data_IF_655846586778
#
_entry.id   IF_655846586778
#
_cell.length_a   1.000
_cell.length_b   1.000
_cell.length_c   1.000
_cell.angle_alpha   90.00
_cell.angle_beta   90.00
_cell.angle_gamma   90.00
#
_symmetry.space_group_name_H-M   'P 1'
#
loop_
_entity.id
_entity.type
_entity.pdbx_description
1 polymer ?
#
# COMPACT_ATOMS: atom_id res chain seq x y z
N UNK A 1 -24.23 23.87 2.03
CA UNK A 1 -22.85 23.33 1.21
C UNK A 1 -22.52 23.22 -0.39
N UNK A 2 -22.04 23.64 -1.41
CA UNK A 2 -21.78 23.70 -2.34
C UNK A 2 -22.11 22.47 -3.51
N UNK A 3 -23.02 22.46 -4.21
CA UNK A 3 -22.93 20.99 -5.17
C UNK A 3 -21.25 20.35 -5.54
N UNK A 4 -20.61 21.45 -5.87
CA UNK A 4 -19.10 20.77 -5.73
C UNK A 4 -18.23 20.45 -4.46
N UNK A 5 -18.54 21.13 -3.59
CA UNK A 5 -18.47 20.48 -2.08
C UNK A 5 -19.16 18.91 -1.73
N UNK A 6 -19.90 18.64 -2.23
CA UNK A 6 -21.04 17.31 -2.13
C UNK A 6 -20.25 16.49 -2.98
N UNK A 7 -19.77 16.92 -4.36
CA UNK A 7 -19.31 16.26 -5.18
C UNK A 7 -17.40 15.81 -4.84
N UNK A 8 -16.95 16.30 -4.13
CA UNK A 8 -15.47 16.42 -3.14
C UNK A 8 -16.04 15.00 -2.55
N UNK A 9 -16.70 15.13 -1.13
CA UNK A 9 -17.30 14.43 -0.36
C UNK A 9 -17.97 13.40 -1.03
N UNK A 10 -18.62 13.11 -1.99
CA UNK A 10 -18.74 11.11 -2.95
C UNK A 10 -17.48 11.25 -3.21
N UNK A 11 -16.78 11.75 -4.18
CA UNK A 11 -16.18 11.07 -4.89
C UNK A 11 -14.52 10.36 -3.94
N UNK A 12 -14.38 11.57 -2.91
CA UNK A 12 -13.27 10.81 -1.79
C UNK A 12 -13.82 9.80 -0.68
N UNK A 13 -15.27 9.80 -0.81
CA UNK A 13 -15.57 8.61 -0.03
C UNK A 13 -15.43 7.17 -0.99
N UNK A 14 -15.80 7.57 -2.42
CA UNK A 14 -15.28 6.49 -3.42
C UNK A 14 -13.89 5.51 -3.21
N UNK A 15 -13.03 7.33 -3.37
CA UNK A 15 -11.53 6.65 -3.24
C UNK A 15 -11.21 5.87 -1.68
N UNK A 16 -11.83 5.99 -0.67
CA UNK A 16 -11.52 5.32 0.50
C UNK A 16 -12.19 4.12 0.38
N UNK A 17 -13.25 3.66 -0.14
CA UNK A 17 -13.96 2.58 0.00
C UNK A 17 -12.77 1.28 -0.95
N UNK A 18 -12.19 2.12 -2.19
CA UNK A 18 -11.13 1.33 -2.34
C UNK A 18 -9.74 1.03 -1.84
N UNK A 19 -9.66 2.10 -0.72
CA UNK A 19 -8.47 1.60 0.35
C UNK A 19 -8.95 0.52 1.15
N UNK A 20 -8.17 0.01 1.96
CA UNK A 20 -8.64 -1.04 3.11
C UNK A 20 -9.80 -1.10 3.65
N UNK A 21 -10.46 -1.59 3.78
CA UNK A 21 -11.26 -2.58 4.92
C UNK A 21 -10.62 -3.42 5.57
N UNK A 22 -9.49 -3.13 6.60
CA UNK A 22 -8.72 -3.52 7.70
C UNK A 22 -9.29 -4.71 8.54
N UNK A 23 -10.74 -5.29 7.96
CA UNK A 23 -10.57 -6.66 8.55
C UNK A 23 -9.75 -8.07 8.50
N UNK A 24 -8.88 -7.79 7.51
CA UNK A 24 -7.84 -8.80 7.46
C UNK A 24 -7.06 -8.39 8.83
N UNK A 25 -7.36 -9.63 10.01
CA UNK A 25 -6.50 -9.94 10.92
C UNK A 25 -4.75 -10.36 10.70
N UNK A 26 -5.15 -10.72 9.72
CA UNK A 26 -3.60 -11.77 8.95
C UNK A 26 -2.85 -11.01 8.02
N UNK A 27 -1.72 -11.08 8.40
CA UNK A 27 -0.78 -10.08 7.23
C UNK A 27 0.29 -11.15 6.89
N UNK A 28 0.36 -12.15 5.82
CA UNK A 28 1.49 -13.23 5.82
C UNK A 28 2.72 -12.98 5.25
N UNK A 29 3.77 -13.02 5.14
CA UNK A 29 4.89 -12.33 4.58
C UNK A 29 6.02 -13.55 4.36
N UNK A 30 5.91 -13.85 3.00
CA UNK A 30 6.62 -15.07 2.51
C UNK A 30 8.25 -14.67 2.49
N UNK A 31 9.32 -15.40 3.27
CA UNK A 31 10.48 -14.99 3.03
C UNK A 31 11.92 -16.28 2.70
N UNK A 32 12.81 -16.43 2.38
CA UNK A 32 13.87 -17.07 2.44
C UNK A 32 14.14 -17.42 3.82
N UNK A 33 15.47 -18.52 4.28
CA UNK A 33 15.68 -18.23 5.39
C UNK A 33 16.55 -17.55 6.03
N UNK A 34 17.64 -16.69 4.99
CA UNK A 34 18.09 -15.84 5.52
C UNK A 34 17.28 -13.95 5.83
N UNK A 35 15.94 -14.09 4.86
CA UNK A 35 15.28 -13.44 5.27
C UNK A 35 14.61 -13.28 6.46
N UNK A 36 14.15 -14.68 7.21
CA UNK A 36 13.85 -14.64 8.47
C UNK A 36 14.74 -14.46 9.42
N UNK A 37 15.72 -15.36 9.39
CA UNK A 37 17.23 -14.59 10.44
C UNK A 37 17.15 -13.14 10.46
N UNK A 38 16.86 -12.58 8.75
CA UNK A 38 17.42 -10.81 9.28
C UNK A 38 15.80 -10.07 9.89
N UNK A 39 14.15 -10.74 9.79
CA UNK A 39 12.93 -10.36 10.40
C UNK A 39 13.57 -10.06 12.02
N UNK A 40 14.24 -11.41 12.40
CA UNK A 40 14.32 -11.68 13.72
C UNK A 40 15.74 -11.10 14.28
N UNK A 41 16.96 -10.53 13.50
CA UNK A 41 18.04 -10.01 14.28
C UNK A 41 18.23 -9.75 15.13
N UNK A 42 17.79 -8.42 15.43
CA UNK A 42 17.51 -7.58 16.82
C UNK A 42 16.57 -8.49 17.76
N UNK A 43 16.27 -9.53 17.65
CA UNK A 43 15.14 -10.23 18.74
C UNK A 43 13.45 -9.49 18.31
N UNK A 44 13.11 -8.24 18.52
CA UNK A 44 12.12 -7.77 18.03
C UNK A 44 12.35 -7.73 16.19
N UNK A 45 10.50 -7.87 15.60
CA UNK A 45 11.10 -7.98 14.46
C UNK A 45 11.25 -6.80 13.25
N UNK A 46 11.48 -6.94 12.78
CA UNK A 46 11.80 -5.85 11.22
C UNK A 46 11.73 -6.16 10.14
N UNK A 47 10.88 -4.95 9.33
CA UNK A 47 10.68 -5.43 7.54
C UNK A 47 11.20 -4.59 6.95
N UNK A 48 11.75 -4.66 6.14
CA UNK A 48 12.06 -4.22 5.08
C UNK A 48 10.98 -3.36 3.74
N UNK A 49 10.86 -2.21 3.93
CA UNK A 49 10.17 -1.33 3.25
C UNK A 49 10.72 -0.59 1.91
N UNK A 50 10.52 -1.13 0.74
CA UNK A 50 11.26 -0.95 -0.51
C UNK A 50 10.86 0.64 -0.86
N UNK A 51 11.54 1.12 -1.36
CA UNK A 51 11.09 2.30 -2.48
C UNK A 51 9.99 2.00 -3.37
N UNK A 52 8.58 2.43 -3.67
CA UNK A 52 8.08 1.84 -4.59
C UNK A 52 8.26 2.40 -5.95
N UNK A 53 9.14 3.56 -6.12
CA UNK A 53 9.93 3.78 -7.65
C UNK A 53 10.67 2.68 -8.37
N UNK A 54 11.24 1.83 -7.04
CA UNK A 54 12.49 0.98 -7.16
C UNK A 54 12.11 -0.72 -7.17
N UNK A 55 10.24 -0.48 -6.89
CA UNK A 55 10.01 -2.22 -7.01
C UNK A 55 10.00 -2.77 -8.66
N UNK A 56 10.29 -4.12 -9.05
CA UNK A 56 10.73 -4.64 -10.17
C UNK A 56 9.84 -4.87 -11.21
N UNK A 57 8.33 -4.60 -10.67
CA UNK A 57 7.29 -4.43 -11.61
C UNK A 57 6.83 -2.68 -12.38
N UNK A 58 7.72 -2.51 -13.27
CA UNK A 58 7.26 -0.95 -13.65
C UNK A 58 6.22 -0.90 -14.96
N UNK A 59 4.97 -2.08 -14.90
CA UNK A 59 4.14 -2.20 -14.98
C UNK A 59 2.89 -1.89 -14.00
N UNK A 60 3.08 -2.03 -12.69
CA UNK A 60 2.32 -1.59 -11.68
C UNK A 60 1.73 -0.59 -11.54
N UNK A 61 2.75 0.43 -11.81
CA UNK A 61 2.26 1.83 -12.19
C UNK A 61 1.53 1.95 -13.24
N UNK A 62 1.36 1.34 -14.67
CA UNK A 62 0.71 1.58 -15.74
C UNK A 62 -0.94 0.81 -15.08
N UNK A 63 -1.12 -0.09 -14.66
CA UNK A 63 -2.56 -0.34 -14.18
C UNK A 63 -3.32 0.43 -14.40
N UNK A 64 -3.66 1.30 -13.25
CA UNK A 64 -3.84 2.48 -12.79
C UNK A 64 -4.49 3.23 -14.22
N UNK A 65 -3.41 3.70 -14.94
CA UNK A 65 -3.78 4.69 -15.86
C UNK A 65 -4.22 4.01 -16.90
N UNK A 66 -3.84 2.84 -17.30
CA UNK A 66 -4.79 1.72 -18.37
C UNK A 66 -5.54 1.54 -17.89
N UNK A 67 -5.94 1.12 -17.02
CA UNK A 67 -7.66 1.25 -16.90
C UNK A 67 -8.41 2.13 -16.61
N UNK A 68 -7.98 3.61 -16.22
CA UNK A 68 -8.65 5.25 -16.37
C UNK A 68 -8.51 5.50 -18.16
N UNK A 69 -8.01 5.27 -18.47
CA UNK A 69 -8.11 5.43 -20.23
C UNK A 69 -8.94 4.91 -20.46
N UNK A 70 -9.11 3.51 -20.25
CA UNK A 70 -9.94 2.37 -21.05
C UNK A 70 -11.14 2.81 -20.56
N UNK A 71 -11.86 3.42 -19.27
CA UNK A 71 -12.99 3.80 -18.69
C UNK A 71 -13.16 5.31 -19.43
N UNK A 72 -12.49 6.10 -19.47
CA UNK A 72 -12.34 7.63 -20.22
C UNK A 72 -12.66 7.22 -21.63
N UNK A 73 -12.31 6.57 -22.12
CA UNK A 73 -12.29 6.17 -23.47
C UNK A 73 -13.56 5.58 -23.87
N UNK A 74 -14.25 5.23 -23.18
CA UNK A 74 -15.80 4.32 -23.20
C UNK A 74 -16.55 5.41 -23.04
N UNK A 75 -16.13 6.16 -22.14
CA UNK A 75 -17.62 7.16 -21.79
C UNK A 75 -17.53 8.72 -22.71
N UNK A 76 -16.26 8.92 -23.28
CA UNK A 76 -15.99 9.54 -24.29
C UNK A 76 -17.23 9.31 -25.38
N UNK A 77 -17.12 8.03 -25.80
CA UNK A 77 -17.64 7.32 -27.37
C UNK A 77 -19.16 7.27 -26.71
N UNK A 78 -19.74 7.38 -25.04
CA UNK A 78 -20.96 7.53 -25.11
C UNK A 78 -21.47 8.92 -25.28
N UNK A 79 -20.47 9.74 -25.14
CA UNK A 79 -21.16 10.75 -25.23
C UNK A 79 -21.15 11.36 -23.88
N UNK A 80 -21.15 10.87 -22.59
CA UNK A 80 -21.02 11.41 -21.14
C UNK A 80 -19.78 12.18 -20.57
N UNK A 81 -18.93 11.90 -21.38
CA UNK A 81 -17.44 12.84 -20.74
C UNK A 81 -17.40 13.85 -22.23
N UNK A 82 -17.01 14.77 -21.48
CA UNK A 82 -16.68 16.03 -22.81
C UNK A 82 -15.11 15.93 -23.02
N UNK A 83 -14.98 16.27 -24.02
CA UNK A 83 -13.53 16.28 -24.45
C UNK A 83 -12.42 17.14 -23.71
N UNK A 84 -13.18 18.09 -23.46
CA UNK A 84 -12.65 18.67 -22.17
C UNK A 84 -11.58 18.27 -21.14
N UNK A 85 -12.80 17.64 -20.16
CA UNK A 85 -12.47 16.78 -19.02
C UNK A 85 -11.91 15.57 -19.38
N UNK A 86 -11.83 14.82 -20.62
CA UNK A 86 -10.71 13.92 -21.15
C UNK A 86 -9.49 13.95 -21.06
N UNK A 87 -9.22 15.16 -22.08
CA UNK A 87 -8.43 15.71 -22.35
C UNK A 87 -7.20 16.30 -21.00
N UNK A 88 -8.14 16.88 -19.89
CA UNK A 88 -7.68 17.19 -18.60
C UNK A 88 -7.46 15.84 -18.02
N UNK A 89 -7.95 14.86 -18.26
CA UNK A 89 -7.30 13.69 -17.27
C UNK A 89 -6.41 13.02 -18.13
N UNK A 90 -6.61 12.79 -19.48
CA UNK A 90 -5.24 12.28 -19.71
C UNK A 90 -3.88 13.22 -20.03
N UNK A 91 -3.74 14.07 -19.85
CA UNK A 91 -3.32 14.88 -19.63
C UNK A 91 -2.21 15.17 -18.19
N UNK A 92 -2.72 14.42 -17.27
CA UNK A 92 -1.74 14.46 -15.84
C UNK A 92 -0.62 14.12 -15.83
N UNK A 93 0.38 14.75 -15.77
CA UNK A 93 1.77 14.16 -15.45
C UNK A 93 1.88 12.89 -14.21
N UNK A 94 2.75 11.52 -14.87
CA UNK A 94 2.98 10.65 -14.08
C UNK A 94 3.63 11.39 -12.53
N UNK A 95 5.10 12.28 -13.28
CA UNK A 95 5.56 12.93 -12.04
C UNK A 95 4.55 13.82 -11.28
N UNK A 96 2.93 14.31 -11.26
CA UNK A 96 2.70 15.19 -10.41
C UNK A 96 2.13 14.35 -9.16
N UNK A 97 2.21 12.53 -9.29
CA UNK A 97 1.86 11.72 -8.11
C UNK A 97 2.17 11.52 -7.37
N UNK A 98 3.54 11.98 -6.96
CA UNK A 98 4.16 11.35 -6.04
C UNK A 98 3.96 12.24 -4.27
N UNK A 99 3.18 12.29 -3.44
CA UNK A 99 2.98 12.84 -2.43
C UNK A 99 1.82 12.21 -1.67
N UNK A 100 1.78 12.81 -0.51
CA UNK A 100 -0.11 12.82 0.28
C UNK A 100 -0.71 13.83 0.58
N UNK A 101 -1.63 14.01 0.46
CA UNK A 101 -2.77 15.07 0.37
C UNK A 101 -3.15 14.77 2.08
N UNK A 102 -2.39 15.87 3.19
CA UNK A 102 -2.71 15.71 4.73
C UNK A 102 -4.07 16.70 4.57
N UNK A 103 -4.55 16.35 6.01
CA UNK A 103 -5.63 17.01 6.07
C UNK A 103 -5.34 17.96 7.29
N UNK A 104 -5.13 19.82 7.03
CA UNK A 104 -3.99 20.43 7.84
C UNK A 104 -5.51 21.39 8.43
N UNK A 105 -5.40 21.66 10.04
CA UNK A 105 -5.90 22.38 10.51
C UNK A 105 -5.33 23.27 10.36
N UNK A 106 -5.92 24.38 9.66
CA UNK A 106 -5.19 26.12 9.69
C UNK A 106 -6.45 26.87 10.70
N UNK A 107 -5.53 27.61 11.02
CA UNK A 107 -6.42 28.45 11.88
C UNK A 107 -6.77 30.14 11.07
N UNK A 108 -8.06 30.20 10.56
CA UNK A 108 -8.25 31.63 9.75
C UNK A 108 -8.73 32.42 10.56
N UNK A 109 -7.34 33.69 10.31
CA UNK A 109 -8.18 35.18 11.02
C UNK A 109 -9.09 35.71 10.14
N UNK A 110 -10.22 35.94 10.78
CA UNK A 110 -11.21 37.01 9.96
C UNK A 110 -10.79 38.24 10.35
N UNK A 111 -11.33 39.04 9.43
CA UNK A 111 -10.88 40.62 9.14
C UNK A 111 -11.14 41.46 10.51
N UNK A 112 -12.51 40.67 11.24
CA UNK A 112 -13.13 40.82 12.72
C UNK A 112 -12.10 40.51 13.69
N UNK A 113 -10.80 40.10 13.42
CA UNK A 113 -9.98 39.44 14.38
C UNK A 113 -10.43 37.86 15.24
N UNK A 114 -11.59 37.67 14.60
CA UNK A 114 -12.05 36.19 15.31
C UNK A 114 -11.17 34.95 14.37
N UNK A 115 -11.01 33.99 15.41
CA UNK A 115 -9.48 32.88 15.14
C UNK A 115 -10.77 31.89 14.82
N UNK A 116 -11.09 31.30 13.67
CA UNK A 116 -12.10 30.27 13.28
C UNK A 116 -11.17 28.90 13.21
N UNK A 117 -11.16 28.12 14.29
CA UNK A 117 -10.18 26.79 14.21
C UNK A 117 -11.52 25.90 13.33
N UNK A 118 -10.87 24.98 12.49
CA UNK A 118 -11.54 24.18 11.79
C UNK A 118 -11.48 24.89 10.46
N UNK A 119 -10.79 25.01 9.58
CA UNK A 119 -11.13 25.01 8.51
C UNK A 119 -10.04 23.59 7.94
N UNK A 120 -10.44 22.86 7.37
CA UNK A 120 -10.33 21.52 6.91
C UNK A 120 -8.97 22.42 4.70
N UNK A 121 -8.05 22.66 5.26
CA UNK A 121 -7.25 22.70 3.91
C UNK A 121 -6.65 21.64 4.02
N UNK A 122 -6.53 20.84 2.38
CA UNK A 122 -5.86 19.96 2.15
C UNK A 122 -4.64 20.28 1.30
N UNK A 123 -3.59 20.04 1.97
CA UNK A 123 -1.73 20.41 1.56
C UNK A 123 -1.30 19.15 1.07
N UNK A 124 -0.55 19.31 -0.17
CA UNK A 124 -0.30 18.29 -1.31
C UNK A 124 1.64 18.54 -0.09
N UNK A 125 1.92 17.47 0.16
CA UNK A 125 3.07 16.97 0.56
C UNK A 125 4.09 16.27 -0.24
N UNK A 126 5.04 16.34 -0.52
CA UNK A 126 5.79 15.27 -1.52
C UNK A 126 6.57 14.35 -0.46
N UNK A 127 6.26 13.16 -0.60
CA UNK A 127 6.65 11.69 0.21
C UNK A 127 7.56 11.19 -0.35
N UNK A 128 8.90 10.62 0.18
CA UNK A 128 9.24 8.87 -0.08
C UNK A 128 7.94 7.85 0.06
N UNK A 129 7.34 7.46 -0.77
CA UNK A 129 7.08 5.97 -0.74
C UNK A 129 7.26 4.69 -0.68
N UNK A 130 7.12 4.02 0.37
CA UNK A 130 8.01 2.47 0.77
C UNK A 130 6.76 1.74 0.58
N UNK A 131 6.87 0.30 0.12
CA UNK A 131 5.83 -0.85 0.10
C UNK A 131 6.88 -1.86 0.98
N UNK A 132 5.89 -2.54 1.55
CA UNK A 132 5.94 -4.02 2.27
C UNK A 132 4.56 -4.86 1.86
N UNK A 133 5.38 -5.77 1.18
CA UNK A 133 3.84 -6.77 0.47
C UNK A 133 3.99 -8.09 1.60
N UNK A 134 2.12 -8.21 1.47
CA UNK A 134 2.23 -9.22 2.56
C UNK A 134 1.10 -10.19 1.38
N UNK A 135 0.92 -11.28 1.50
CA UNK A 135 -0.61 -12.10 1.51
C UNK A 135 -1.51 -12.64 2.37
N UNK A 136 -2.71 -12.89 2.07
CA UNK A 136 -3.61 -13.23 2.94
C UNK A 136 -3.34 -14.46 3.05
N UNK A 137 -3.10 -15.46 2.53
CA UNK A 137 -3.03 -16.49 2.74
C UNK A 137 -1.28 -17.23 3.40
N UNK A 138 -1.38 -18.20 4.19
CA UNK A 138 0.36 -18.22 4.62
C UNK A 138 0.58 -19.77 4.36
N UNK A 139 -0.45 -20.64 3.22
CA UNK A 139 0.08 -21.63 2.77
C UNK A 139 -0.12 -21.67 1.26
N UNK A 140 0.21 -21.35 0.46
CA UNK A 140 -0.14 -20.98 -0.70
C UNK A 140 1.57 -21.45 -2.01
N UNK A 141 1.11 -22.89 -2.40
CA UNK A 141 1.95 -23.14 -3.62
C UNK A 141 2.78 -22.03 -4.54
N UNK A 142 2.10 -21.07 -5.24
CA UNK A 142 2.70 -20.14 -5.94
C UNK A 142 3.75 -19.07 -5.35
N UNK A 143 3.12 -18.74 -3.90
CA UNK A 143 4.28 -17.73 -3.16
C UNK A 143 5.21 -18.39 -2.56
N UNK A 144 4.86 -20.17 -2.28
CA UNK A 144 6.51 -20.97 -1.45
C UNK A 144 7.52 -20.84 -3.28
N UNK A 145 6.91 -20.61 -4.42
CA UNK A 145 7.30 -21.01 -5.62
C UNK A 145 8.20 -19.44 -5.97
N UNK A 146 7.41 -18.28 -5.54
CA UNK A 146 7.93 -16.87 -5.78
C UNK A 146 9.02 -16.56 -5.04
N UNK A 147 8.75 -16.53 -3.89
CA UNK A 147 9.28 -15.82 -2.45
C UNK A 147 10.43 -16.58 -1.24
N UNK A 148 10.49 -17.96 -1.94
CA UNK A 148 11.25 -19.56 -0.83
C UNK A 148 12.80 -19.06 -1.88
N UNK A 149 13.35 -20.18 -1.51
CA UNK A 149 14.65 -20.22 -2.12
C UNK A 149 13.99 -20.81 -3.76
N UNK A 150 14.04 -20.33 -4.70
CA UNK A 150 13.52 -20.48 -6.17
C UNK A 150 13.94 -22.52 -6.66
N UNK A 151 15.05 -23.26 -6.00
CA UNK A 151 15.52 -24.61 -6.19
C UNK A 151 14.68 -25.63 -5.77
N UNK A 152 14.37 -24.95 -3.97
CA UNK A 152 13.46 -26.14 -3.45
C UNK A 152 12.24 -25.98 -2.97
N UNK A 153 11.74 -24.38 -3.06
CA UNK A 153 10.63 -24.28 -2.25
C UNK A 153 10.94 -24.09 -0.49
N UNK A 154 12.38 -23.53 -0.36
CA UNK A 154 12.83 -23.32 1.21
C UNK A 154 12.48 -22.01 1.60
N UNK A 155 11.54 -22.08 2.42
CA UNK A 155 11.39 -20.99 2.94
C UNK A 155 10.06 -20.73 4.27
N UNK A 156 10.24 -19.77 4.68
CA UNK A 156 9.16 -19.28 5.75
C UNK A 156 7.89 -18.58 5.66
N UNK A 157 7.02 -18.58 5.97
CA UNK A 157 6.03 -17.37 5.89
C UNK A 157 5.26 -17.09 7.09
N UNK A 158 6.14 -15.50 7.38
CA UNK A 158 5.95 -15.09 9.11
C UNK A 158 4.49 -14.52 8.43
N UNK A 159 3.08 -14.92 10.11
CA UNK A 159 2.37 -14.23 10.18
C UNK A 159 2.53 -12.94 11.27
N UNK A 160 1.48 -11.60 10.71
CA UNK A 160 1.99 -10.67 11.20
C UNK A 160 0.38 -10.28 11.66
N UNK A 161 0.45 -9.54 12.71
CA UNK A 161 -1.06 -8.73 13.28
C UNK A 161 -1.18 -7.92 12.45
N UNK A 162 -2.46 -7.38 11.82
CA UNK A 162 -2.64 -5.97 11.19
C UNK A 162 -2.80 -4.96 12.36
N UNK A 163 -2.52 -5.63 13.60
CA UNK A 163 -2.45 -3.90 14.34
C UNK A 163 -1.31 -3.28 14.54
N UNK A 164 -0.01 -4.01 14.03
CA UNK A 164 1.61 -3.58 13.96
C UNK A 164 1.39 -2.46 12.93
N UNK A 165 0.56 -1.96 12.18
CA UNK A 165 0.10 -0.69 11.56
C UNK A 165 -0.77 -0.30 11.44
N UNK A 166 -1.54 0.00 12.86
CA UNK A 166 -2.84 1.16 12.60
C UNK A 166 -2.52 2.33 12.76
N UNK A 167 -3.22 3.26 12.04
CA UNK A 167 -3.34 4.47 11.88
C UNK A 167 -3.25 5.25 12.86
N UNK A 168 -3.53 5.02 14.51
CA UNK A 168 -3.62 5.29 15.66
C UNK A 168 -2.15 6.09 16.07
N UNK A 169 -1.32 5.27 15.43
CA UNK A 169 -0.08 5.41 15.86
C UNK A 169 1.16 6.93 15.20
N UNK A 170 0.30 7.22 14.13
CA UNK A 170 1.29 7.40 13.34
C UNK A 170 1.31 9.05 13.16
N UNK A 171 0.04 9.87 12.97
CA UNK A 171 -0.41 11.70 13.04
C UNK A 171 0.94 11.91 13.93
N UNK A 172 1.50 11.73 15.34
CA UNK A 172 2.72 12.49 16.01
C UNK A 172 4.14 11.97 15.31
N UNK A 173 4.45 11.62 14.37
CA UNK A 173 5.77 10.70 14.39
C UNK A 173 6.29 10.94 12.98
N UNK A 174 6.03 12.01 12.25
CA UNK A 174 6.43 12.60 11.47
C UNK A 174 6.42 11.41 9.91
N UNK A 175 5.23 10.32 9.60
CA UNK A 175 5.11 9.34 8.73
C UNK A 175 3.61 8.70 8.75
N UNK A 176 3.47 8.22 8.01
CA UNK A 176 2.04 7.28 7.71
C UNK A 176 2.25 6.60 7.35
N UNK A 177 1.28 5.30 8.00
CA UNK A 177 1.37 3.79 7.39
C UNK A 177 -0.01 3.19 6.80
N UNK A 178 -0.26 2.75 6.08
CA UNK A 178 -2.26 1.77 5.57
C UNK A 178 -1.43 1.23 5.18
N UNK A 179 -2.48 0.26 5.27
CA UNK A 179 -2.94 -1.35 4.70
C UNK A 179 -4.03 -0.87 3.33
N UNK A 180 -3.53 -1.43 2.51
CA UNK A 180 -3.91 -1.29 1.22
C UNK A 180 -4.41 -2.85 0.92
N UNK A 181 -5.58 -3.34 0.13
CA UNK A 181 -5.78 -4.19 -0.29
C UNK A 181 -5.35 -4.47 -1.88
N UNK A 182 -4.79 -5.24 -2.30
CA UNK A 182 -4.71 -5.16 -4.11
C UNK A 182 -6.01 -5.30 -4.65
N UNK A 183 -6.53 -5.22 -5.80
CA UNK A 183 -7.82 -5.70 -6.66
C UNK A 183 -7.36 -6.07 -7.89
N UNK A 184 -7.48 -7.22 -8.30
CA UNK A 184 -6.95 -7.56 -10.09
C UNK A 184 -8.40 -7.91 -10.66
N UNK A 185 -9.63 -7.66 -9.80
CA UNK A 185 -10.28 -8.12 -11.06
C UNK A 185 -10.87 -6.40 -11.78
N UNK A 186 -10.66 -6.49 -12.91
CA UNK A 186 -11.08 -5.33 -14.11
C UNK A 186 -12.36 -4.51 -13.60
N UNK A 187 -13.71 -5.54 -13.43
CA UNK A 187 -14.60 -4.97 -12.75
C UNK A 187 -14.92 -4.29 -11.80
N UNK A 188 -14.09 -4.24 -10.46
CA UNK A 188 -14.10 -3.67 -9.49
C UNK A 188 -13.39 -2.58 -9.67
N UNK A 189 -12.12 -2.63 -10.97
CA UNK A 189 -11.40 -1.53 -10.91
C UNK A 189 -12.31 -0.37 -11.64
N UNK A 190 -12.88 -0.74 -12.22
CA UNK A 190 -14.08 0.29 -13.49
C UNK A 190 -14.94 0.64 -11.99
N UNK A 191 -15.60 0.09 -11.33
CA UNK A 191 -16.28 0.30 -10.72
C UNK A 191 -15.94 1.30 -9.50
N UNK A 192 -14.90 1.22 -9.08
CA UNK A 192 -14.09 2.31 -8.42
C UNK A 192 -13.67 3.62 -8.86
N UNK A 193 -13.41 3.33 -10.14
CA UNK A 193 -13.12 4.66 -10.39
C UNK A 193 -14.69 5.44 -11.49
N UNK A 194 -15.33 4.71 -11.79
CA UNK A 194 -16.21 5.65 -12.29
C UNK A 194 -17.68 5.58 -10.62
N UNK A 195 -16.96 5.35 -9.39
CA UNK A 195 -18.01 5.98 -8.45
C UNK A 195 -16.83 7.14 -8.09
N UNK A 196 -15.62 7.72 -8.25
CA UNK A 196 -15.16 9.28 -8.49
C UNK A 196 -15.17 9.73 -9.43
N UNK A 197 -15.15 9.41 -11.12
CA UNK A 197 -15.58 10.56 -12.05
C UNK A 197 -16.95 10.28 -12.32
N UNK A 198 -18.02 9.14 -12.18
CA UNK A 198 -19.49 9.79 -12.37
C UNK A 198 -20.12 11.57 -11.91
N UNK A 199 -19.82 11.74 -10.42
CA UNK A 199 -19.80 13.08 -10.14
C UNK A 199 -19.32 14.21 -10.98
N UNK A 200 -18.50 13.67 -11.31
CA UNK A 200 -17.27 15.14 -11.57
C UNK A 200 -17.81 15.41 -13.24
N UNK A 201 -17.96 13.97 -13.54
CA UNK A 201 -18.53 14.37 -15.31
C UNK A 201 -19.77 14.96 -15.41
N UNK A 202 -20.87 15.31 -14.18
CA UNK A 202 -21.95 15.55 -13.81
C UNK A 202 -21.59 17.58 -13.90
N UNK A 203 -20.83 17.45 -13.29
CA UNK A 203 -20.69 19.25 -12.86
C UNK A 203 -19.46 19.64 -14.31
N UNK A 204 -18.23 19.07 -14.62
CA UNK A 204 -17.27 19.91 -14.90
C UNK A 204 -17.46 20.81 -16.01
N UNK A 205 -18.29 20.80 -16.74
CA UNK A 205 -18.55 21.62 -18.28
C UNK A 205 -19.21 23.11 -17.11
N UNK A 206 -19.96 22.71 -16.79
CA UNK A 206 -20.72 24.11 -16.21
C UNK A 206 -19.80 24.44 -14.75
N UNK A 207 -18.87 24.22 -14.77
CA UNK A 207 -18.02 24.66 -13.32
C UNK A 207 -16.95 25.90 -13.81
N UNK A 208 -16.98 26.91 -13.10
CA UNK A 208 -15.62 27.68 -13.24
C UNK A 208 -14.73 26.76 -13.24
N UNK A 209 -13.39 27.68 -13.73
CA UNK A 209 -12.34 27.70 -13.78
C UNK A 209 -11.71 26.95 -12.70
N UNK A 210 -11.67 27.78 -11.53
CA UNK A 210 -11.27 27.48 -10.13
C UNK A 210 -11.96 25.95 -9.50
N UNK A 211 -13.05 25.49 -10.12
CA UNK A 211 -13.85 24.34 -9.50
C UNK A 211 -13.06 23.40 -10.39
N UNK A 212 -12.85 23.53 -11.71
CA UNK A 212 -12.32 22.24 -12.66
C UNK A 212 -11.29 22.17 -11.95
N UNK A 213 -10.41 23.14 -11.69
CA UNK A 213 -9.27 22.83 -10.72
C UNK A 213 -8.96 22.19 -9.41
N UNK A 214 -10.35 22.20 -9.10
CA UNK A 214 -10.64 21.76 -7.69
C UNK A 214 -11.54 20.20 -7.64
N UNK A 215 -12.07 20.07 -8.79
CA UNK A 215 -12.54 18.49 -9.33
C UNK A 215 -11.23 17.99 -9.74
N UNK A 216 -10.21 18.50 -10.94
CA UNK A 216 -9.39 17.67 -11.11
C UNK A 216 -7.77 16.87 -9.93
N UNK A 217 -8.30 17.84 -9.35
CA UNK A 217 -6.95 17.57 -8.00
C UNK A 217 -8.10 16.34 -7.38
N UNK A 218 -9.23 16.38 -7.27
CA UNK A 218 -9.66 14.86 -6.86
C UNK A 218 -9.35 13.72 -8.20
N UNK A 219 -9.18 14.01 -9.09
CA UNK A 219 -8.63 12.71 -10.16
C UNK A 219 -7.35 12.36 -9.56
N UNK A 220 -6.51 13.70 -9.23
CA UNK A 220 -4.95 13.30 -9.30
C UNK A 220 -4.80 12.58 -8.36
N UNK A 221 -5.57 13.06 -6.56
CA UNK A 221 -6.09 12.22 -5.34
C UNK A 221 -5.85 10.22 -5.88
N UNK A 222 -7.52 10.41 -6.73
CA UNK A 222 -7.93 8.99 -7.14
C UNK A 222 -6.87 8.46 -7.60
N UNK A 223 -5.81 8.52 -8.65
CA UNK A 223 -4.97 7.95 -9.04
C UNK A 223 -3.65 7.87 -8.30
N UNK A 224 -3.54 8.44 -7.51
CA UNK A 224 -2.40 8.51 -6.68
C UNK A 224 -2.65 7.37 -5.13
N UNK A 225 -4.09 7.43 -5.38
CA UNK A 225 -3.95 6.15 -4.11
C UNK A 225 -4.43 4.67 -5.28
N UNK A 226 -5.31 5.21 -6.03
CA UNK A 226 -5.36 3.81 -6.64
C UNK A 226 -4.15 2.86 -7.19
N UNK A 227 -2.70 3.44 -7.34
CA UNK A 227 -1.49 3.29 -8.32
C UNK A 227 -1.11 2.17 -7.26
N UNK A 228 -1.20 2.05 -5.96
CA UNK A 228 -1.45 1.41 -4.86
C UNK A 228 -1.42 0.20 -4.70
N UNK A 229 -3.31 0.09 -4.95
CA UNK A 229 -4.19 -0.95 -5.48
C UNK A 229 -5.02 -1.93 -6.63
N UNK A 230 -4.21 -1.17 -7.70
CA UNK A 230 -4.55 -1.84 -8.43
C UNK A 230 -3.40 -2.88 -8.94
N UNK A 231 -3.65 -4.00 -9.43
CA UNK A 231 -2.56 -4.94 -10.28
C UNK A 231 -3.22 -5.79 -11.39
N UNK A 232 -2.15 -6.11 -12.45
CA UNK A 232 -2.85 -7.35 -13.15
C UNK A 232 -3.21 -8.56 -12.51
N UNK A 233 -4.47 -9.19 -13.22
CA UNK A 233 -4.99 -10.54 -12.66
C UNK A 233 -4.41 -11.37 -12.77
N UNK A 234 -3.39 -11.73 -13.24
CA UNK A 234 -1.91 -12.58 -13.37
C UNK A 234 -1.30 -13.21 -12.31
N UNK A 235 -1.67 -11.83 -11.44
CA UNK A 235 -0.96 -11.91 -9.73
C UNK A 235 -2.05 -12.19 -8.78
N UNK A 236 -2.84 -12.52 -9.04
CA UNK A 236 -4.18 -12.65 -8.11
C UNK A 236 -4.16 -13.70 -7.06
N UNK A 237 -3.57 -15.00 -7.50
CA UNK A 237 -3.22 -15.99 -6.45
C UNK A 237 -2.14 -15.14 -4.93
N UNK A 238 -1.08 -14.34 -5.70
CA UNK A 238 -0.73 -13.71 -4.54
C UNK A 238 -1.71 -12.99 -3.59
N UNK A 239 -2.99 -12.81 -3.56
CA UNK A 239 -4.01 -12.17 -2.28
C UNK A 239 -3.60 -11.17 -1.90
N UNK A 240 -2.86 -10.12 -2.83
CA UNK A 240 -2.00 -8.94 -1.49
C UNK A 240 -2.25 -7.81 -0.48
N UNK A 241 -1.84 -7.91 0.29
CA UNK A 241 -1.84 -6.99 0.88
C UNK A 241 -0.59 -5.64 1.11
N UNK A 242 -0.76 -5.46 1.04
CA UNK A 242 0.48 -3.88 0.90
C UNK A 242 0.48 -2.88 2.21
N UNK A 243 1.22 -2.76 2.89
CA UNK A 243 1.79 -1.71 3.87
C UNK A 243 2.13 -0.52 2.95
N UNK A 244 1.82 0.37 3.32
CA UNK A 244 2.21 1.76 2.20
C UNK A 244 2.64 2.48 3.09
N UNK A 245 3.76 2.85 3.20
CA UNK A 245 4.26 4.24 4.27
C UNK A 245 4.86 5.22 3.47
N UNK A 246 4.44 6.47 3.93
CA UNK A 246 4.71 7.89 3.72
C UNK A 246 5.55 8.40 4.27
N UNK A 247 7.17 8.85 3.99
CA UNK A 247 7.21 9.82 4.92
C UNK A 247 8.00 11.27 3.90
N UNK A 248 7.11 11.86 4.81
CA UNK A 248 7.83 13.34 4.14
C UNK A 248 9.20 13.52 3.99
N UNK A 249 9.77 14.36 2.92
CA UNK A 249 10.76 14.71 2.37
C UNK A 249 11.74 15.60 3.38
N UNK A 250 10.66 16.39 3.58
CA UNK A 250 11.27 17.86 4.90
C UNK A 250 11.56 17.51 6.48
N UNK A 251 10.81 15.90 6.83
CA UNK A 251 10.99 15.41 8.30
C UNK A 251 12.75 14.80 7.84
N UNK A 252 13.04 14.73 9.58
CA UNK A 252 14.11 13.54 9.77
C UNK A 252 13.52 12.26 10.21
N UNK A 253 13.88 11.06 9.46
CA UNK A 253 13.37 9.90 9.34
C UNK A 253 13.67 8.72 10.90
N UNK A 254 14.56 9.71 11.51
CA UNK A 254 14.89 8.70 12.70
C UNK A 254 14.11 8.77 13.76
N UNK A 255 12.80 8.11 13.66
CA UNK A 255 11.87 8.06 14.83
C UNK A 255 11.66 6.78 15.61
N UNK A 256 12.98 6.41 15.65
CA UNK A 256 12.83 5.00 16.46
C UNK A 256 11.97 3.87 15.92
N UNK A 257 10.87 4.07 15.42
CA UNK A 257 10.16 3.18 14.76
C UNK A 257 10.35 2.59 13.31
N UNK A 258 10.85 3.85 12.50
CA UNK A 258 11.40 3.73 11.23
C UNK A 258 12.83 4.31 10.78
N UNK A 259 13.37 3.41 10.09
CA UNK A 259 15.08 3.92 10.29
C UNK A 259 15.36 5.38 9.13
N UNK A 260 16.60 5.62 9.20
CA UNK A 260 16.94 6.70 8.02
C UNK A 260 16.95 5.11 7.15
N UNK A 261 17.27 6.18 5.56
CA UNK A 261 16.92 6.18 4.51
C UNK A 261 18.27 5.15 4.06
N UNK A 262 18.10 3.67 3.71
CA UNK A 262 19.30 2.80 3.44
C UNK A 262 19.43 2.46 2.25
N UNK A 263 20.07 1.75 1.59
CA UNK A 263 20.27 1.14 0.16
C UNK A 263 20.96 -0.26 0.11
N UNK A 264 20.01 -0.88 -0.46
CA UNK A 264 20.89 -2.37 -0.83
C UNK A 264 20.47 -2.51 -2.10
N UNK A 265 21.34 -3.98 -2.51
CA UNK A 265 21.11 -4.41 -4.37
C UNK A 265 20.02 -5.83 -4.35
N UNK A 266 19.39 -5.43 -5.14
CA UNK A 266 18.26 -6.41 -5.43
C UNK A 266 17.73 -6.16 -7.36
N UNK A 267 17.93 -8.09 -7.64
CA UNK A 267 18.22 -8.17 -8.94
C UNK A 267 19.17 -7.17 -10.07
N UNK A 268 20.22 -6.50 -9.60
CA UNK A 268 21.07 -6.11 -10.37
C UNK A 268 20.67 -4.29 -10.03
N UNK A 269 20.16 -4.19 -9.01
CA UNK A 269 19.44 -2.50 -9.06
C UNK A 269 19.58 -2.10 -7.49
N UNK A 270 20.62 -0.64 -7.54
CA UNK A 270 20.29 -0.70 -5.81
C UNK A 270 18.87 0.38 -5.88
N UNK A 271 18.59 -0.67 -4.84
CA UNK A 271 17.12 -0.46 -4.38
C UNK A 271 17.11 0.55 -2.70
N UNK A 272 16.46 1.61 -2.81
CA UNK A 272 16.29 2.23 -1.57
C UNK A 272 15.55 1.86 -0.34
N UNK A 273 15.28 1.91 0.67
CA UNK A 273 14.50 0.98 1.47
C UNK A 273 14.44 1.73 3.13
N UNK A 274 13.74 1.26 4.16
CA UNK A 274 13.75 1.78 5.50
C UNK A 274 13.34 0.75 6.20
N UNK A 275 13.73 0.43 7.21
CA UNK A 275 13.82 -0.83 8.27
C UNK A 275 12.12 -0.59 9.15
N UNK A 276 11.31 -0.53 8.74
CA UNK A 276 10.40 -0.59 9.96
C UNK A 276 9.91 -1.47 11.23
N UNK A 277 10.66 -0.79 12.68
CA UNK A 277 10.69 -1.95 13.67
C UNK A 277 9.34 -1.93 14.21
N UNK A 278 8.97 -3.17 14.74
CA UNK A 278 7.90 -3.72 15.13
C UNK A 278 7.75 -4.68 16.93
N UNK A 279 6.63 -4.25 17.94
CA UNK A 279 6.29 -5.19 19.01
C UNK A 279 6.63 -6.29 18.51
N UNK A 280 7.43 -7.66 19.23
CA UNK A 280 7.78 -8.87 19.15
C UNK A 280 5.61 -9.41 19.32
N UNK A 281 5.02 -8.64 20.06
CA UNK A 281 3.48 -9.64 20.09
C UNK A 281 2.75 -9.45 18.95
N UNK A 282 3.77 -8.58 17.59
CA UNK A 282 2.68 -8.49 16.58
C UNK A 282 2.89 -9.61 15.98
N UNK A 283 3.81 -10.79 15.79
CA UNK A 283 3.77 -11.60 14.98
C UNK A 283 3.39 -12.87 15.91
N UNK A 284 2.44 -13.50 14.95
CA UNK A 284 1.54 -14.87 15.49
C UNK A 284 1.91 -16.02 15.28
N UNK A 285 2.82 -16.63 13.85
CA UNK A 285 2.91 -17.67 13.39
C UNK A 285 4.44 -17.98 12.62
N UNK A 286 4.47 -18.49 12.15
CA UNK A 286 5.67 -18.85 11.51
C UNK A 286 5.10 -20.32 10.44
N UNK A 287 5.04 -20.12 9.53
CA UNK A 287 4.38 -21.68 8.61
C UNK A 287 6.01 -21.95 7.66
N UNK A 288 6.39 -23.12 7.82
CA UNK A 288 7.54 -23.68 7.27
C UNK A 288 6.92 -24.11 6.24
N UNK A 289 8.08 -23.98 4.66
CA UNK A 289 7.58 -24.42 3.60
C UNK A 289 7.36 -25.83 3.53
N UNK A 290 6.33 -26.62 2.25
CA UNK A 290 6.52 -27.92 2.64
C UNK A 290 7.79 -28.62 2.02
N UNK A 291 8.86 -27.94 1.53
CA UNK A 291 10.03 -29.02 1.13
C UNK A 291 10.94 -29.30 2.14
N UNK A 292 11.00 -28.47 3.18
CA UNK A 292 11.64 -28.55 4.64
C UNK A 292 11.87 -29.45 5.47
N UNK A 293 12.60 -30.18 5.70
CA UNK A 293 13.14 -31.52 6.87
C UNK A 293 12.19 -31.04 7.76
N UNK A 294 11.01 -31.06 8.31
CA UNK A 294 10.09 -30.58 9.14
C UNK A 294 10.71 -30.84 10.80
N UNK A 295 11.07 -31.96 11.04
CA UNK A 295 11.63 -32.36 12.67
C UNK A 295 12.71 -31.73 13.05
N UNK A 296 13.98 -31.58 12.62
CA UNK A 296 14.92 -30.85 12.17
C UNK A 296 14.99 -29.47 11.92
N UNK A 297 14.06 -28.84 11.35
CA UNK A 297 14.08 -27.33 11.07
C UNK A 297 12.97 -26.60 12.35
N UNK A 298 11.84 -27.53 12.75
CA UNK A 298 11.17 -27.12 13.70
C UNK A 298 11.80 -26.88 15.34
N UNK A 299 12.56 -27.79 15.43
CA UNK A 299 13.38 -27.79 16.21
C UNK A 299 14.61 -26.66 16.80
N UNK A 300 15.57 -26.78 15.32
CA UNK A 300 16.06 -25.45 15.55
C UNK A 300 15.56 -24.17 15.38
N UNK A 301 14.53 -23.94 14.81
CA UNK A 301 13.66 -22.67 14.97
C UNK A 301 12.77 -22.32 16.03
N UNK A 302 12.43 -23.61 16.68
CA UNK A 302 11.86 -23.02 18.52
C UNK A 302 13.45 -22.76 19.25
N UNK A 303 14.78 -23.42 19.06
CA UNK A 303 15.82 -22.86 19.81
C UNK A 303 16.17 -21.30 19.26
N UNK A 304 16.21 -20.91 18.01
CA UNK A 304 16.48 -19.81 17.53
C UNK A 304 15.20 -18.75 18.01
N UNK A 305 14.06 -19.00 18.15
CA UNK A 305 12.86 -18.06 18.66
C UNK A 305 12.92 -18.03 20.18
N UNK A 306 13.50 -19.08 21.03
CA UNK A 306 13.73 -19.33 22.39
C UNK A 306 14.72 -18.11 22.43
N UNK A 307 15.89 -18.36 21.92
CA UNK A 307 17.07 -17.44 21.53
C UNK A 307 17.12 -15.56 22.01
N UNK A 308 15.68 -15.75 21.06
CA UNK A 308 15.47 -13.80 21.00
C UNK A 308 14.41 -13.74 21.46
N UNK A 309 13.69 -14.72 22.60
CA UNK A 309 12.60 -14.26 23.78
C UNK A 309 11.49 -14.20 22.99
N UNK A 310 11.28 -14.99 21.68
CA UNK A 310 9.91 -15.02 20.94
C UNK A 310 9.34 -16.35 21.24
N UNK A 311 9.21 -17.09 22.21
CA UNK A 311 9.13 -18.26 22.66
C UNK A 311 7.36 -18.26 22.61
N UNK A 312 6.55 -17.38 22.50
CA UNK A 312 4.77 -17.31 22.07
C UNK A 312 4.52 -17.26 20.50
N UNK A 313 5.99 -17.66 19.77
CA UNK A 313 5.09 -17.68 17.95
C UNK A 313 5.08 -18.85 17.68
N UNK A 314 3.59 -19.52 17.10
CA UNK A 314 3.64 -20.71 16.69
C UNK A 314 4.08 -21.09 15.98
N UNK A 315 4.31 -22.15 15.61
CA UNK A 315 5.58 -22.75 14.16
C UNK A 315 4.28 -23.91 13.83
N UNK A 316 4.31 -23.72 12.65
CA UNK A 316 2.83 -24.68 11.76
C UNK A 316 3.88 -25.06 10.64
N UNK A 317 3.78 -26.41 10.25
CA UNK A 317 3.99 -26.81 9.11
C UNK A 317 3.00 -26.89 7.87
N UNK A 318 3.63 -27.33 6.78
CA UNK A 318 2.57 -26.70 5.40
C UNK A 318 1.96 -27.86 5.52
N UNK A 319 0.74 -27.84 4.77
CA UNK A 319 -0.07 -29.21 4.44
C UNK A 319 -0.08 -29.44 3.09
N UNK A 320 0.54 -28.42 2.48
CA UNK A 320 1.16 -29.00 0.77
C UNK A 320 1.77 -30.15 0.57
N UNK A 321 0.95 -31.18 -0.18
CA UNK A 321 1.76 -32.49 -0.77
C UNK A 321 2.69 -31.89 -1.63
N UNK A 322 4.12 -31.81 -1.50
CA UNK A 322 5.12 -31.91 -2.88
C UNK A 322 5.84 -32.95 -2.09
N UNK A 323 5.74 -33.77 -3.38
CA UNK A 323 7.15 -34.90 -3.72
C UNK A 323 8.45 -34.11 -3.71
N UNK A 324 9.65 -34.74 -3.00
CA UNK A 324 10.68 -34.08 -3.32
C UNK A 324 10.99 -35.00 -4.36
N UNK A 325 11.54 -34.14 -5.26
CA UNK A 325 12.07 -34.45 -6.72
C UNK A 325 13.41 -34.88 -6.52
#
# INVERSE_FOLDING_TARGET
MSEIQNTMIVAANAIRKGSVDVRTKKLCHYTSPDGLLGIFKEGAPTLFFSQYDSLNDTKERKDIFESLKKYCDKQLKKGIMSKELYDAIVSIPQSDLFGITRKTNKKLILDNGEIVEDITAFADEECYTYICSFSKNNDSLPMWRMYSKAEHYEGFCVEFSSSAFSRKQYYRKGFSVELVKVIYDERKKMELIEGVLSPIMGLYDSATKRDKENLLSIVKIMIRDFQFVFKNKSFSYEEEIRAVLHIPKTESNNTGQVSERKYRQSNGLIVPYVIYNMEASSVRSITIAPTIKEEITVNNLKDYLCSKKLSHIHIISSDIPIRNV
#
